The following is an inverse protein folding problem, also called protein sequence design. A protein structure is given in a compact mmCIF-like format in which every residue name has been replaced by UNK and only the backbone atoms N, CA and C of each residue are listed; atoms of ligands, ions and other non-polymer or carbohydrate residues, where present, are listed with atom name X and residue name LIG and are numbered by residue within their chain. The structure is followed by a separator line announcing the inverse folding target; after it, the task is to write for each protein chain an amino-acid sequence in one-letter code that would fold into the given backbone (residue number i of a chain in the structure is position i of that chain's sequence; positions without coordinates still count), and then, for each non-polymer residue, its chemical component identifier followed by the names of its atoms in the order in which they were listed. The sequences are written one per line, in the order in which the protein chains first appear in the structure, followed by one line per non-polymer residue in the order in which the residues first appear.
data_IF_224735126116
#
_entry.id   IF_224735126116
#
_cell.length_a   1.000
_cell.length_b   1.000
_cell.length_c   1.000
_cell.angle_alpha   90.00
_cell.angle_beta   90.00
_cell.angle_gamma   90.00
#
_symmetry.space_group_name_H-M   'P 1'
#
loop_
_entity.id
_entity.type
_entity.pdbx_description
1 polymer ?
#
# COMPACT_ATOMS: atom_id res chain seq x y z
N UNK A 1 0.72 44.67 -20.39
CA UNK A 1 -0.05 43.37 -20.04
C UNK A 1 -1.10 43.02 -21.70
N UNK A 2 -0.49 41.93 -22.24
CA UNK A 2 -0.47 41.80 -23.71
C UNK A 2 -1.87 40.91 -24.08
N UNK A 3 -3.22 41.53 -23.66
CA UNK A 3 -4.21 40.69 -23.71
C UNK A 3 -5.37 41.91 -24.21
N UNK A 4 -5.97 42.16 -25.43
CA UNK A 4 -6.54 43.29 -25.57
C UNK A 4 -7.88 43.03 -25.09
N UNK A 5 -8.32 41.98 -24.96
CA UNK A 5 -9.60 42.00 -24.53
C UNK A 5 -9.60 40.97 -22.94
N UNK A 6 -10.35 41.82 -22.03
CA UNK A 6 -10.50 42.15 -20.40
C UNK A 6 -11.04 40.66 -19.95
N UNK A 7 -11.64 39.59 -20.66
CA UNK A 7 -12.13 38.12 -20.39
C UNK A 7 -11.01 37.03 -20.63
N UNK A 8 -10.38 37.67 -21.65
CA UNK A 8 -8.84 36.70 -21.92
C UNK A 8 -7.84 36.88 -21.19
N UNK A 9 -7.61 38.13 -20.10
CA UNK A 9 -7.04 38.51 -19.10
C UNK A 9 -7.52 37.86 -17.74
N UNK A 10 -8.57 37.47 -17.29
CA UNK A 10 -8.93 37.15 -16.53
C UNK A 10 -9.24 35.38 -16.81
N UNK A 11 -9.27 34.76 -18.15
CA UNK A 11 -8.56 33.41 -17.86
C UNK A 11 -7.54 33.52 -17.75
N UNK A 12 -6.85 33.26 -18.60
CA UNK A 12 -5.09 33.33 -18.41
C UNK A 12 -4.64 33.68 -16.63
N UNK A 13 -5.28 34.66 -15.92
CA UNK A 13 -5.03 35.04 -14.77
C UNK A 13 -5.65 33.70 -13.62
N UNK A 14 -6.45 33.46 -14.53
CA UNK A 14 -6.95 31.95 -13.05
C UNK A 14 -6.03 30.75 -13.64
N UNK A 15 -5.75 30.33 -15.04
CA UNK A 15 -4.80 29.38 -15.27
C UNK A 15 -3.58 29.46 -14.63
N UNK A 16 -3.04 30.83 -14.64
CA UNK A 16 -2.14 31.03 -14.32
C UNK A 16 -1.55 30.66 -12.72
N UNK A 17 -2.49 30.84 -12.37
CA UNK A 17 -2.76 30.93 -10.50
C UNK A 17 -2.68 29.16 -10.32
N UNK A 18 -3.62 28.58 -10.91
CA UNK A 18 -3.94 27.18 -11.31
C UNK A 18 -2.68 26.40 -11.50
N UNK A 19 -2.00 26.49 -12.37
CA UNK A 19 -0.70 25.73 -12.43
C UNK A 19 0.49 26.21 -11.54
N UNK A 20 0.44 27.23 -10.88
CA UNK A 20 1.36 27.90 -9.99
C UNK A 20 1.04 27.59 -8.69
N UNK A 21 -0.18 27.09 -8.45
CA UNK A 21 -0.75 26.21 -7.05
C UNK A 21 -0.40 24.76 -7.02
N UNK A 22 -0.40 24.49 -8.65
CA UNK A 22 0.36 22.70 -8.74
C UNK A 22 1.62 22.45 -8.35
N UNK A 23 2.66 23.82 -9.35
CA UNK A 23 3.32 23.87 -9.30
C UNK A 23 4.16 23.84 -7.34
N UNK A 24 3.51 24.35 -6.93
CA UNK A 24 3.92 24.79 -5.29
C UNK A 24 3.81 22.66 -4.64
N UNK A 25 2.70 22.53 -4.82
CA UNK A 25 2.53 21.45 -4.74
C UNK A 25 3.61 20.42 -4.69
N UNK A 26 4.93 20.45 -3.59
CA UNK A 26 5.75 18.76 -3.74
C UNK A 26 4.88 18.58 -3.32
N UNK A 27 5.42 17.05 -3.52
CA UNK A 27 4.90 15.87 -3.18
C UNK A 27 5.28 15.60 -1.89
N UNK A 28 4.53 15.52 -0.90
CA UNK A 28 5.30 15.41 0.60
C UNK A 28 5.95 13.81 0.73
N UNK A 29 6.19 13.48 -0.20
CA UNK A 29 6.77 12.17 0.71
C UNK A 29 8.20 12.61 1.48
N UNK A 30 8.16 13.09 2.91
CA UNK A 30 9.23 12.57 4.03
C UNK A 30 10.45 11.93 3.42
N UNK A 31 11.46 12.05 2.91
CA UNK A 31 12.44 11.24 3.26
C UNK A 31 12.45 10.20 4.39
N UNK A 32 12.06 10.57 5.42
CA UNK A 32 12.08 10.00 6.50
C UNK A 32 12.26 8.26 6.70
N UNK A 33 12.75 7.40 6.46
CA UNK A 33 13.25 6.20 6.40
C UNK A 33 11.71 5.86 7.29
N UNK A 34 11.02 5.52 7.16
CA UNK A 34 9.84 4.37 8.00
C UNK A 34 11.04 3.30 8.75
N UNK A 35 10.84 3.55 9.82
CA UNK A 35 11.70 2.08 10.65
C UNK A 35 11.33 1.07 9.97
N UNK A 36 10.37 0.72 9.67
CA UNK A 36 9.47 -0.76 9.61
C UNK A 36 8.81 -0.17 8.27
N UNK A 37 9.07 -0.86 7.10
CA UNK A 37 8.50 -0.82 5.68
C UNK A 37 7.94 -2.07 5.64
N UNK A 38 6.50 -2.92 5.58
CA UNK A 38 6.10 -3.88 5.09
C UNK A 38 5.91 -4.21 3.72
N UNK A 39 6.62 -5.98 3.15
CA UNK A 39 6.86 -6.03 2.25
C UNK A 39 5.79 -7.32 1.91
N UNK A 40 5.29 -7.94 2.96
CA UNK A 40 4.39 -9.20 3.04
C UNK A 40 3.65 -8.65 4.00
N UNK A 41 2.43 -9.81 3.56
CA UNK A 41 1.41 -10.28 4.78
C UNK A 41 2.03 -10.69 5.90
N UNK A 42 3.04 -11.35 6.31
CA UNK A 42 3.37 -11.54 7.58
C UNK A 42 3.94 -10.32 8.29
N UNK A 43 4.57 -9.43 7.94
CA UNK A 43 5.26 -8.00 8.13
C UNK A 43 3.77 -7.65 8.80
N UNK A 44 2.61 -7.12 8.40
CA UNK A 44 1.33 -6.67 8.72
C UNK A 44 0.90 -7.54 9.54
N UNK A 45 1.11 -8.35 9.94
CA UNK A 45 0.79 -9.64 10.59
C UNK A 45 1.71 -9.45 12.43
N UNK A 46 2.97 -9.41 12.14
CA UNK A 46 3.85 -8.83 12.89
C UNK A 46 3.88 -7.33 13.50
N UNK A 47 3.49 -6.37 13.07
CA UNK A 47 3.54 -5.29 13.30
C UNK A 47 1.53 -5.31 14.08
N UNK A 48 0.73 -6.22 13.94
CA UNK A 48 -0.68 -5.96 14.18
C UNK A 48 -0.76 -6.71 15.52
N UNK A 49 0.20 -7.81 15.60
CA UNK A 49 0.32 -8.30 16.78
C UNK A 49 1.31 -7.09 18.21
N UNK A 50 2.21 -6.46 17.60
CA UNK A 50 2.52 -5.15 18.50
C UNK A 50 1.65 -4.93 19.02
N UNK A 51 0.77 -4.15 18.12
CA UNK A 51 -0.71 -3.11 18.56
C UNK A 51 -1.23 -3.29 19.22
N UNK A 52 -1.87 -4.91 18.89
CA UNK A 52 -2.70 -5.64 19.42
C UNK A 52 -1.94 -5.66 21.39
N UNK A 53 -1.47 -6.37 21.48
CA UNK A 53 0.08 -6.27 22.66
C UNK A 53 -0.58 -4.97 23.29
N UNK A 54 -0.12 -3.79 22.70
CA UNK A 54 -0.21 -2.21 23.33
C UNK A 54 -1.44 -1.82 23.52
N UNK A 55 -2.46 -2.23 23.08
CA UNK A 55 -3.92 -1.73 23.57
C UNK A 55 -4.18 -2.94 24.63
N UNK A 56 -3.71 -3.88 24.67
CA UNK A 56 -4.41 -5.12 26.06
C UNK A 56 -4.03 -4.13 27.25
N UNK A 57 -2.39 -3.66 26.70
CA UNK A 57 -1.05 -3.28 27.97
C UNK A 57 -1.58 -1.76 28.73
N UNK A 58 -2.37 -0.86 27.67
CA UNK A 58 -2.92 0.45 27.57
C UNK A 58 -3.92 0.64 28.79
N UNK A 59 -4.15 1.23 30.24
CA UNK A 59 -4.80 1.15 31.43
C UNK A 59 -5.55 1.89 31.21
N UNK A 60 -5.52 3.00 30.39
CA UNK A 60 -6.07 4.37 30.17
C UNK A 60 -7.47 4.35 29.26
N UNK A 61 -7.73 3.06 27.93
CA UNK A 61 -8.32 2.57 27.59
C UNK A 61 -9.43 2.23 28.32
N UNK A 62 -10.83 2.36 28.11
CA UNK A 62 -11.62 2.13 28.20
C UNK A 62 -12.27 0.19 27.65
N UNK A 63 -12.88 -0.29 28.49
CA UNK A 63 -13.23 -1.66 27.84
C UNK A 63 -13.43 -1.53 26.38
N UNK A 64 -14.56 -1.26 26.31
CA UNK A 64 -15.71 -0.80 24.68
C UNK A 64 -14.56 -0.25 23.73
N UNK A 65 -13.79 0.99 24.02
CA UNK A 65 -12.91 1.67 23.32
C UNK A 65 -11.93 0.03 23.08
N UNK A 66 -11.04 -0.25 23.43
CA UNK A 66 -9.99 -1.37 23.63
C UNK A 66 -10.64 -2.74 22.63
N UNK A 67 -11.75 -3.21 23.13
CA UNK A 67 -12.93 -4.27 22.37
C UNK A 67 -12.65 -3.63 20.75
N UNK A 68 -13.30 -2.16 20.35
CA UNK A 68 -13.69 -2.23 19.08
C UNK A 68 -12.53 -2.09 18.15
N UNK A 69 -11.43 -1.53 19.05
CA UNK A 69 -10.07 -1.05 18.65
C UNK A 69 -9.20 -2.50 18.08
N UNK A 70 -9.40 -3.45 18.94
CA UNK A 70 -8.58 -4.93 18.71
C UNK A 70 -9.64 -5.39 17.59
N UNK A 71 -10.80 -5.54 17.80
CA UNK A 71 -12.18 -5.54 16.33
C UNK A 71 -11.43 -5.47 15.23
N UNK A 72 -11.54 -4.24 14.95
CA UNK A 72 -10.92 -3.45 13.56
C UNK A 72 -10.17 -4.27 13.50
N UNK A 73 -8.55 -4.29 14.08
CA UNK A 73 -7.43 -4.92 13.57
C UNK A 73 -7.32 -6.33 13.63
N UNK A 74 -8.40 -7.03 14.22
CA UNK A 74 -8.99 -8.52 13.98
C UNK A 74 -9.19 -8.61 12.33
N UNK A 75 -10.26 -7.80 12.04
CA UNK A 75 -10.55 -7.81 10.75
C UNK A 75 -9.46 -7.77 9.64
N UNK A 76 -8.43 -6.74 9.86
CA UNK A 76 -7.40 -6.46 8.72
C UNK A 76 -6.50 -7.30 8.95
N UNK A 77 -6.37 -8.58 10.42
CA UNK A 77 -5.43 -9.25 10.33
C UNK A 77 -5.82 -10.85 9.66
N UNK A 78 -7.12 -10.71 9.59
CA UNK A 78 -7.90 -11.86 8.71
C UNK A 78 -7.41 -11.80 7.09
N UNK A 79 -7.57 -10.36 6.83
CA UNK A 79 -7.32 -9.94 4.90
C UNK A 79 -6.14 -10.08 5.29
N UNK A 80 -5.20 -9.86 5.90
CA UNK A 80 -4.04 -10.11 5.33
C UNK A 80 -3.47 -11.50 5.82
N UNK A 81 -3.62 -12.45 6.02
CA UNK A 81 -4.28 -14.27 6.56
C UNK A 81 -4.58 -14.44 4.68
N UNK A 82 -5.91 -14.10 4.71
CA UNK A 82 -5.84 -14.38 3.12
C UNK A 82 -5.31 -14.28 1.90
N UNK A 83 -4.84 -12.87 1.77
CA UNK A 83 -4.39 -12.27 0.82
C UNK A 83 -2.84 -12.83 0.64
N UNK A 84 -1.90 -13.45 2.16
CA UNK A 84 -1.15 -14.18 1.64
C UNK A 84 -1.09 -15.56 1.49
N UNK A 85 -2.25 -15.99 1.81
CA UNK A 85 -2.93 -17.73 1.50
C UNK A 85 -2.86 -17.40 -0.53
N UNK A 86 -3.38 -16.93 -0.15
CA UNK A 86 -3.66 -16.21 -2.23
C UNK A 86 -2.21 -15.84 -2.75
N UNK A 87 -1.52 -15.79 -2.15
CA UNK A 87 -0.20 -15.07 -3.02
C UNK A 87 0.52 -16.34 -2.82
N UNK A 88 0.69 -17.24 -2.05
CA UNK A 88 1.45 -18.23 -2.16
C UNK A 88 0.99 -19.61 -3.11
N UNK A 89 -0.36 -19.08 -3.47
CA UNK A 89 -1.35 -20.24 -4.38
C UNK A 89 -0.90 -19.70 -5.65
N UNK A 90 -0.66 -18.34 -5.96
CA UNK A 90 -0.72 -17.53 -7.09
C UNK A 90 0.86 -18.28 -7.47
N UNK A 91 2.21 -18.02 -6.66
CA UNK A 91 3.63 -18.68 -6.36
C UNK A 91 3.74 -19.72 -6.93
N UNK A 92 2.51 -21.03 -6.41
CA UNK A 92 2.88 -22.53 -6.49
C UNK A 92 1.99 -22.71 -7.83
N UNK A 93 1.13 -22.07 -8.39
CA UNK A 93 0.66 -22.25 -10.08
C UNK A 93 1.74 -21.84 -10.53
N UNK A 94 2.72 -20.52 -10.86
CA UNK A 94 3.47 -19.94 -11.15
C UNK A 94 4.19 -21.09 -11.21
N UNK A 95 5.01 -21.49 -10.12
CA UNK A 95 6.40 -22.61 -10.31
C UNK A 95 5.52 -23.86 -11.14
N UNK A 96 4.30 -23.88 -10.92
CA UNK A 96 3.94 -25.58 -11.41
C UNK A 96 3.59 -25.32 -13.50
N UNK A 97 3.38 -23.78 -13.57
CA UNK A 97 3.22 -23.45 -15.08
C UNK A 97 5.10 -23.84 -15.52
N UNK A 98 6.05 -23.05 -14.82
CA UNK A 98 7.40 -22.97 -15.06
C UNK A 98 7.73 -24.44 -15.34
N UNK A 99 8.09 -24.98 -14.89
CA UNK A 99 8.05 -26.45 -14.59
C UNK A 99 7.39 -27.45 -16.10
N UNK A 100 5.69 -26.78 -16.62
CA UNK A 100 5.55 -27.73 -17.99
C UNK A 100 6.00 -27.24 -19.09
N UNK A 101 6.67 -25.81 -18.94
CA UNK A 101 6.90 -25.21 -19.83
C UNK A 101 8.32 -25.57 -20.37
N UNK A 102 9.15 -26.58 -19.64
CA UNK A 102 10.49 -27.05 -19.55
C UNK A 102 9.79 -28.65 -20.66
N UNK A 103 10.33 -27.90 -21.92
CA UNK A 103 10.29 -29.21 -22.78
C UNK A 103 11.30 -30.49 -22.67
N UNK A 104 10.57 -31.45 -21.98
CA UNK A 104 11.77 -32.87 -22.19
C UNK A 104 12.64 -32.60 -23.41
N UNK A 105 13.63 -32.12 -24.26
CA UNK A 105 14.32 -32.30 -25.09
C UNK A 105 14.22 -33.65 -25.07
N UNK A 106 14.28 -34.53 -26.54
CA UNK A 106 14.08 -35.69 -26.77
C UNK A 106 15.63 -35.73 -27.73
N UNK A 107 16.09 -36.16 -27.00
CA UNK A 107 17.50 -37.36 -27.98
C UNK A 107 18.27 -36.16 -28.52
N UNK A 108 20.02 -35.96 -28.09
CA UNK A 108 20.92 -36.62 -28.79
C UNK A 108 21.69 -37.75 -28.75
N UNK A 109 21.58 -38.78 -29.20
CA UNK A 109 22.56 -39.63 -29.45
C UNK A 109 23.42 -39.40 -30.25
N UNK A 110 24.89 -39.52 -29.94
CA UNK A 110 26.22 -39.51 -30.44
C UNK A 110 26.96 -40.35 -29.85
#
# INVERSE_FOLDING_TARGET
MPFKDPEQARAYQRQYRRLRRAADVQPSTSLIPLPVRLQAAKDVLTLLEEQIGALRADATLTTPERARTIGYLAAIALKAIEQGELSARVEALEAALKLRRTPALPGRSG
#
